data_IF_210928826467
#
_entry.id   IF_210928826467
#
_cell.length_a   1.000
_cell.length_b   1.000
_cell.length_c   1.000
_cell.angle_alpha   90.00
_cell.angle_beta   90.00
_cell.angle_gamma   90.00
#
_symmetry.space_group_name_H-M   'P 1'
#
loop_
_entity.id
_entity.type
_entity.pdbx_description
1 polymer ?
#
# COMPACT_ATOMS: atom_id res chain seq x y z
N UNK A 1 5.48 6.16 -11.28
CA UNK A 1 3.95 6.35 -11.53
C UNK A 1 3.94 7.21 -10.71
N UNK A 2 2.86 8.11 -11.68
CA UNK A 2 2.55 9.66 -10.89
C UNK A 2 1.58 9.78 -10.14
N UNK A 3 1.87 10.61 -9.23
CA UNK A 3 1.02 10.18 -7.84
C UNK A 3 0.28 12.17 -8.09
N UNK A 4 -1.05 11.91 -8.54
CA UNK A 4 -1.36 13.63 -9.01
C UNK A 4 -1.95 14.21 -7.45
N UNK A 5 -1.35 15.60 -7.67
CA UNK A 5 -1.72 16.45 -5.90
C UNK A 5 -3.31 15.82 -5.46
N UNK A 6 -3.33 15.51 -4.03
CA UNK A 6 -4.36 14.93 -3.22
C UNK A 6 -4.14 15.96 -1.74
N UNK A 7 -5.30 16.05 -1.35
CA UNK A 7 -5.42 17.20 0.13
C UNK A 7 -4.11 18.08 0.02
N UNK A 8 -4.44 18.86 -0.56
CA UNK A 8 -2.40 19.97 -0.34
C UNK A 8 -1.29 19.62 -0.68
N UNK A 9 -1.40 18.27 -0.85
CA UNK A 9 0.07 17.39 -1.23
C UNK A 9 0.49 17.82 -2.25
N UNK A 10 1.67 18.32 -3.27
CA UNK A 10 2.19 18.35 -4.45
C UNK A 10 2.00 16.96 -5.18
N UNK A 11 1.98 17.07 -6.49
CA UNK A 11 2.47 15.68 -7.77
C UNK A 11 3.51 15.45 -7.29
N UNK A 12 3.63 13.96 -7.41
CA UNK A 12 4.38 12.77 -7.04
C UNK A 12 4.88 11.83 -7.95
N UNK A 13 6.03 11.68 -8.18
CA UNK A 13 6.84 10.38 -8.77
C UNK A 13 7.40 9.43 -8.02
N UNK A 14 6.59 8.43 -8.24
CA UNK A 14 6.75 7.72 -7.00
C UNK A 14 7.55 6.09 -7.70
N UNK A 15 9.08 5.40 -7.78
CA UNK A 15 9.68 4.38 -8.08
C UNK A 15 8.57 3.44 -7.56
N UNK A 16 8.20 1.71 -8.43
CA UNK A 16 7.77 0.88 -7.98
C UNK A 16 8.10 0.08 -8.58
N UNK A 17 9.35 -1.06 -7.32
CA UNK A 17 10.41 -2.07 -8.15
C UNK A 17 8.87 -3.32 -8.46
N UNK A 18 9.58 -3.96 -9.41
CA UNK A 18 8.83 -5.27 -9.73
C UNK A 18 9.16 -6.41 -7.91
N UNK A 19 8.24 -7.06 -7.86
CA UNK A 19 8.02 -7.78 -6.43
C UNK A 19 8.73 -9.22 -7.09
N UNK A 20 9.06 -9.64 -6.07
CA UNK A 20 10.13 -11.35 -5.80
C UNK A 20 8.64 -12.24 -6.37
N UNK A 21 7.84 -12.18 -5.39
CA UNK A 21 6.77 -13.09 -6.00
C UNK A 21 5.93 -12.88 -7.18
N UNK A 22 5.50 -13.83 -8.18
CA UNK A 22 4.88 -13.41 -9.23
C UNK A 22 3.71 -12.67 -8.71
N UNK A 23 2.97 -13.39 -7.94
CA UNK A 23 1.34 -13.54 -7.74
C UNK A 23 1.22 -11.88 -6.64
N UNK A 24 2.02 -11.50 -6.03
CA UNK A 24 2.01 -10.50 -5.19
C UNK A 24 2.54 -9.23 -5.82
N UNK A 25 3.35 -9.61 -6.91
CA UNK A 25 4.07 -8.07 -7.57
C UNK A 25 3.19 -6.99 -7.94
N UNK A 26 3.06 -6.03 -7.33
CA UNK A 26 2.66 -4.59 -7.62
C UNK A 26 2.43 -4.22 -9.11
N UNK A 27 3.57 -4.41 -9.61
CA UNK A 27 3.72 -3.93 -11.32
C UNK A 27 3.02 -4.92 -12.04
N UNK A 28 2.95 -6.58 -12.06
CA UNK A 28 2.72 -7.16 -12.72
C UNK A 28 0.83 -7.31 -12.47
N UNK A 29 0.70 -7.14 -11.33
CA UNK A 29 -0.79 -7.03 -11.09
C UNK A 29 -1.21 -5.79 -11.37
N UNK A 30 -0.81 -4.76 -11.48
CA UNK A 30 -1.13 -3.61 -12.32
C UNK A 30 -1.52 -3.51 -13.84
N UNK A 31 -0.39 -4.48 -14.19
CA UNK A 31 -0.61 -4.41 -15.33
C UNK A 31 -1.48 -5.24 -16.02
N UNK A 32 -1.57 -6.69 -15.32
CA UNK A 32 -3.00 -7.17 -15.47
C UNK A 32 -3.78 -6.74 -15.59
N UNK A 33 -4.19 -5.86 -14.55
CA UNK A 33 -5.46 -5.07 -14.00
C UNK A 33 -5.51 -4.20 -15.48
N UNK A 34 -4.33 -2.89 -16.12
CA UNK A 34 -4.68 -2.11 -16.52
C UNK A 34 -5.06 -2.66 -18.03
N UNK A 35 -4.69 -4.12 -18.33
CA UNK A 35 -5.15 -5.01 -19.45
C UNK A 35 -6.40 -5.58 -19.52
N UNK A 36 -6.79 -5.91 -17.90
CA UNK A 36 -8.36 -6.53 -17.94
C UNK A 36 -9.49 -5.17 -18.12
N UNK A 37 -8.88 -4.12 -17.61
CA UNK A 37 -9.90 -3.13 -17.64
C UNK A 37 -9.95 -2.08 -18.63
N UNK A 38 -8.93 -2.63 -19.77
CA UNK A 38 -8.91 -1.86 -21.06
C UNK A 38 -8.29 -0.63 -20.81
N UNK A 39 -7.60 0.04 -19.53
CA UNK A 39 -7.24 1.59 -19.40
C UNK A 39 -5.91 1.64 -20.24
N UNK A 40 -6.27 2.96 -21.11
CA UNK A 40 -5.44 2.98 -21.91
C UNK A 40 -5.07 4.91 -21.25
N UNK A 41 -5.84 5.89 -20.45
CA UNK A 41 -6.27 6.69 -19.82
C UNK A 41 -6.74 7.15 -18.69
N UNK A 42 -6.79 7.66 -18.11
CA UNK A 42 -7.78 8.04 -16.60
C UNK A 42 -8.02 7.71 -15.28
N UNK A 43 -8.58 7.25 -14.77
CA UNK A 43 -7.72 6.62 -13.33
C UNK A 43 -7.33 5.59 -13.23
N UNK A 44 -6.68 4.98 -12.25
CA UNK A 44 -5.27 4.02 -12.17
C UNK A 44 -6.71 2.70 -12.18
N UNK A 45 -7.27 3.11 -10.85
CA UNK A 45 -8.83 2.09 -10.60
C UNK A 45 -10.04 2.82 -11.23
N UNK A 46 -10.74 1.73 -11.35
CA UNK A 46 -12.63 1.79 -11.79
C UNK A 46 -13.05 0.99 -10.94
N UNK A 47 -14.56 1.74 -10.26
CA UNK A 47 -15.12 0.54 -9.40
C UNK A 47 -16.05 -0.66 -10.62
N UNK A 48 -15.99 -1.65 -9.83
CA UNK A 48 -16.28 -2.66 -9.96
C UNK A 48 -17.48 -3.20 -9.28
N UNK A 49 -18.69 -3.78 -10.02
CA UNK A 49 -19.53 -4.06 -9.04
C UNK A 49 -19.81 -5.80 -8.64
N UNK A 50 -20.38 -5.88 -8.15
CA UNK A 50 -21.01 -7.33 -7.99
C UNK A 50 -20.84 -8.39 -9.31
N UNK A 51 -21.41 -7.78 -10.41
CA UNK A 51 -21.90 -8.53 -11.71
C UNK A 51 -20.43 -8.50 -12.57
N UNK A 52 -19.35 -8.22 -11.97
CA UNK A 52 -17.47 -7.90 -12.73
C UNK A 52 -17.87 -6.45 -13.53
N UNK A 53 -18.99 -5.71 -13.66
CA UNK A 53 -18.77 -4.24 -14.67
C UNK A 53 -18.41 -3.35 -13.83
N UNK A 54 -17.32 -2.92 -14.85
CA UNK A 54 -16.40 -1.57 -14.69
C UNK A 54 -17.33 0.10 -14.98
N UNK A 55 -17.25 0.29 -13.84
CA UNK A 55 -17.60 1.99 -13.80
C UNK A 55 -16.84 3.10 -14.79
N UNK A 56 -17.39 4.06 -15.30
CA UNK A 56 -16.71 5.03 -16.11
C UNK A 56 -15.91 6.29 -15.01
N UNK A 57 -16.19 6.42 -13.77
CA UNK A 57 -15.05 7.49 -12.97
C UNK A 57 -14.79 6.33 -12.29
N UNK A 58 -13.59 7.35 -11.55
CA UNK A 58 -12.87 6.88 -10.88
C UNK A 58 -13.71 6.73 -8.96
N UNK A 59 -12.90 5.54 -8.57
CA UNK A 59 -13.65 4.64 -7.26
C UNK A 59 -13.94 6.34 -6.37
N UNK A 60 -14.96 5.95 -5.80
CA UNK A 60 -15.36 6.92 -4.60
C UNK A 60 -13.89 6.71 -3.52
N UNK A 61 -13.93 7.21 -2.29
CA UNK A 61 -12.79 7.67 -1.34
C UNK A 61 -12.57 6.09 -0.68
N UNK A 62 -13.51 5.21 -0.39
CA UNK A 62 -13.62 3.60 0.27
C UNK A 62 -13.60 2.49 -1.30
N UNK A 63 -13.22 3.00 -1.98
CA UNK A 63 -13.72 2.29 -3.07
C UNK A 63 -12.10 1.11 -3.11
N UNK A 64 -11.21 1.46 -2.78
CA UNK A 64 -9.92 0.54 -2.27
C UNK A 64 -10.22 -0.25 -1.51
N UNK A 65 -10.65 0.27 -0.24
CA UNK A 65 -11.09 -0.51 1.02
C UNK A 65 -12.19 -1.46 1.06
N UNK A 66 -13.17 -1.35 0.24
CA UNK A 66 -14.71 -2.31 -0.53
C UNK A 66 -13.55 -3.20 -0.96
N UNK A 67 -12.79 -2.82 -2.20
CA UNK A 67 -12.12 -3.77 -2.98
C UNK A 67 -11.02 -5.07 -2.27
N UNK A 68 -10.57 -4.32 -1.38
CA UNK A 68 -9.58 -5.27 -0.78
C UNK A 68 -10.60 -6.01 0.32
N UNK A 69 -11.51 -5.37 1.18
CA UNK A 69 -12.16 -6.23 2.20
C UNK A 69 -13.11 -7.32 1.15
N UNK A 70 -13.76 -7.40 0.09
CA UNK A 70 -14.35 -7.84 -0.42
C UNK A 70 -13.27 -9.35 -1.53
N UNK A 71 -12.04 -9.32 -1.81
CA UNK A 71 -10.93 -9.79 -1.69
C UNK A 71 -10.71 -10.82 -0.77
N UNK A 72 -10.43 -10.23 0.21
CA UNK A 72 -10.11 -10.98 1.82
C UNK A 72 -11.24 -12.00 2.25
N UNK A 73 -12.73 -11.23 1.60
CA UNK A 73 -13.25 -12.53 1.87
C UNK A 73 -13.69 -13.38 1.05
N UNK A 74 -13.72 -13.08 -0.08
CA UNK A 74 -13.48 -14.65 -1.09
C UNK A 74 -12.54 -15.45 -1.03
N UNK A 75 -11.10 -15.22 0.01
CA UNK A 75 -10.14 -15.76 -0.14
C UNK A 75 -10.38 -16.44 1.55
N UNK A 76 -11.53 -16.31 2.20
CA UNK A 76 -11.60 -16.85 3.13
C UNK A 76 -10.52 -16.83 4.32
N UNK A 77 -10.28 -15.06 4.87
CA UNK A 77 -9.31 -14.57 5.12
C UNK A 77 -10.30 -14.01 6.61
N UNK A 78 -9.99 -15.01 8.05
CA UNK A 78 -10.85 -14.62 8.96
C UNK A 78 -10.25 -13.19 9.83
N UNK A 79 -9.64 -12.32 8.88
CA UNK A 79 -8.68 -11.26 9.35
C UNK A 79 -9.06 -9.95 8.64
N UNK A 80 -9.77 -8.80 9.28
CA UNK A 80 -10.62 -8.06 8.47
C UNK A 80 -9.51 -6.87 7.72
N UNK A 81 -8.98 -7.25 6.65
CA UNK A 81 -8.12 -6.37 5.65
C UNK A 81 -9.10 -5.43 5.21
N UNK A 82 -8.25 -3.98 5.37
CA UNK A 82 -8.56 -2.77 5.18
C UNK A 82 -7.51 -2.04 4.66
N UNK A 83 -7.51 -0.91 3.98
CA UNK A 83 -6.14 -0.13 2.63
C UNK A 83 -5.19 0.48 3.91
N UNK A 84 -5.51 0.55 4.92
CA UNK A 84 -4.59 0.82 6.16
C UNK A 84 -3.73 -0.36 6.79
N UNK A 85 -4.41 -1.95 6.82
CA UNK A 85 -3.17 -3.26 6.64
C UNK A 85 -2.23 -2.85 5.64
N UNK A 86 -2.57 -2.67 4.29
CA UNK A 86 -1.38 -2.42 3.61
C UNK A 86 -0.18 -1.48 3.78
N UNK A 87 -0.70 -0.26 4.01
CA UNK A 87 0.04 0.82 4.43
C UNK A 87 1.07 0.58 5.64
N UNK A 88 0.42 -0.35 6.53
CA UNK A 88 0.95 -0.64 8.09
C UNK A 88 2.40 -1.24 7.81
N UNK A 89 1.48 -2.98 6.85
CA UNK A 89 2.46 -3.75 6.42
C UNK A 89 3.81 -3.01 5.46
N UNK A 90 3.70 -2.42 4.43
CA UNK A 90 4.18 -1.84 3.96
C UNK A 90 5.67 -1.14 4.87
N UNK A 91 4.93 -0.54 5.82
CA UNK A 91 6.36 0.07 6.70
C UNK A 91 7.26 -1.14 7.62
N UNK A 92 5.95 -1.88 8.53
CA UNK A 92 6.58 -2.71 9.58
C UNK A 92 7.32 -3.96 8.46
N UNK A 93 7.09 -4.34 7.67
CA UNK A 93 7.86 -5.47 6.99
C UNK A 93 9.32 -4.91 6.21
N UNK A 94 9.25 -3.28 4.98
CA UNK A 94 9.95 -2.67 4.85
C UNK A 94 11.27 -2.57 6.24
N UNK A 95 10.73 -2.02 7.57
CA UNK A 95 11.52 -1.79 8.87
C UNK A 95 12.53 -3.45 9.06
N UNK A 96 11.86 -4.62 8.90
CA UNK A 96 11.99 -5.43 8.91
C UNK A 96 13.03 -5.90 8.24
N UNK A 97 13.46 -5.56 6.77
CA UNK A 97 13.95 -5.59 6.04
C UNK A 97 15.45 -4.49 5.73
N UNK A 98 15.59 -3.48 6.53
CA UNK A 98 16.06 -2.59 6.67
C UNK A 98 16.20 -1.71 5.49
N UNK A 99 14.68 -1.32 5.41
CA UNK A 99 14.51 -0.21 4.34
C UNK A 99 14.40 1.45 5.39
N UNK A 100 15.34 2.59 5.32
CA UNK A 100 15.43 3.52 5.95
C UNK A 100 13.81 4.14 5.86
N UNK A 101 13.37 4.50 6.97
CA UNK A 101 11.80 5.30 7.42
C UNK A 101 12.02 6.18 6.83
N UNK A 102 12.64 7.02 5.94
CA UNK A 102 12.50 8.12 5.06
C UNK A 102 11.85 7.51 4.03
N UNK A 103 12.69 6.42 3.13
CA UNK A 103 11.91 5.78 1.85
C UNK A 103 10.96 5.29 2.25
N UNK A 104 10.40 4.45 3.31
CA UNK A 104 9.08 4.51 2.99
C UNK A 104 8.42 5.30 3.44
N UNK A 105 8.01 6.47 4.29
CA UNK A 105 8.12 8.09 4.39
C UNK A 105 7.51 8.47 3.14
N UNK A 106 8.30 8.79 2.25
CA UNK A 106 8.20 8.80 1.00
C UNK A 106 7.42 7.92 0.35
N UNK A 107 7.52 7.06 0.29
CA UNK A 107 6.38 5.82 -0.47
C UNK A 107 5.18 6.42 -0.37
N UNK A 108 4.84 5.86 1.07
CA UNK A 108 3.73 5.61 1.23
C UNK A 108 2.94 7.54 1.78
N UNK A 109 3.76 8.45 1.20
CA UNK A 109 3.17 9.69 0.92
C UNK A 109 2.96 10.67 2.31
N UNK A 110 3.42 10.29 3.34
CA UNK A 110 3.33 10.59 5.35
C UNK A 110 3.97 11.64 5.21
N UNK A 111 3.76 12.77 5.79
CA UNK A 111 4.10 13.89 6.66
C UNK A 111 5.15 13.63 7.12
N UNK A 112 6.32 14.83 7.26
CA UNK A 112 7.47 14.72 7.88
C UNK A 112 7.44 14.10 9.55
N UNK A 113 6.42 15.03 9.70
CA UNK A 113 6.30 14.95 11.06
C UNK A 113 4.77 13.92 11.59
N UNK A 114 4.34 13.15 10.78
CA UNK A 114 3.12 12.19 10.96
C UNK A 114 3.28 11.07 11.90
N UNK A 115 2.82 11.21 13.49
CA UNK A 115 3.09 10.06 14.15
C UNK A 115 2.64 8.84 14.01
N UNK A 116 1.57 8.76 12.96
CA UNK A 116 1.02 7.40 12.04
C UNK A 116 2.39 6.53 11.62
N UNK A 117 3.30 6.88 10.75
CA UNK A 117 4.44 6.30 10.28
C UNK A 117 5.11 5.73 11.26
N UNK A 118 5.71 6.70 12.72
CA UNK A 118 6.70 6.38 13.49
C UNK A 118 5.57 5.04 14.28
N UNK A 119 4.27 5.20 14.65
CA UNK A 119 4.11 3.73 15.06
C UNK A 119 4.45 2.74 14.65
N UNK A 120 4.17 2.58 13.34
CA UNK A 120 4.80 1.30 12.29
C UNK A 120 6.15 1.24 12.28
N UNK A 121 6.96 1.77 12.39
CA UNK A 121 8.45 2.05 11.96
C UNK A 121 8.53 1.41 13.53
N UNK A 122 8.11 1.75 14.92
CA UNK A 122 8.27 1.30 16.17
C UNK A 122 8.20 -0.37 15.97
N UNK A 123 6.92 -1.22 15.64
CA UNK A 123 6.58 -2.06 15.28
C UNK A 123 7.12 -2.49 14.53
N UNK A 124 7.88 -2.60 13.29
CA UNK A 124 8.76 -2.60 12.46
C UNK A 124 10.22 -3.11 13.04
N UNK A 125 10.12 -2.44 14.21
CA UNK A 125 11.73 -2.14 15.10
C UNK A 125 11.84 -3.21 16.03
N UNK A 126 10.80 -3.66 16.35
CA UNK A 126 10.42 -4.04 17.86
C UNK A 126 11.54 -5.19 18.73
N UNK A 127 11.77 -5.75 17.33
CA UNK A 127 12.72 -7.16 17.88
C UNK A 127 14.00 -7.08 16.95
N UNK A 128 13.91 -5.61 16.45
CA UNK A 128 15.09 -5.48 15.08
C UNK A 128 16.81 -4.84 16.13
N UNK A 129 15.71 -4.19 16.93
CA UNK A 129 16.85 -3.25 17.62
C UNK A 129 16.31 -3.30 19.03
N UNK A 130 16.49 -3.98 19.77
CA UNK A 130 15.88 -4.10 21.26
C UNK A 130 16.86 -3.34 21.76
N UNK A 131 16.37 -1.98 22.40
CA UNK A 131 16.58 -1.72 23.03
C UNK A 131 17.66 -2.36 24.37
N UNK A 132 17.47 -3.66 24.97
CA UNK A 132 17.80 -4.37 26.13
C UNK A 132 19.24 -5.12 25.41
N UNK A 133 19.00 -5.01 23.81
CA UNK A 133 20.49 -5.79 23.30
C UNK A 133 21.69 -4.96 23.59
N UNK A 134 22.60 -6.01 24.50
CA UNK A 134 23.92 -6.06 24.35
C UNK A 134 24.67 -4.65 25.45
N UNK A 135 22.94 -4.56 26.18
CA UNK A 135 23.34 -3.60 27.56
C UNK A 135 23.32 -4.67 29.21
N UNK A 136 23.79 -4.65 29.61
CA UNK A 136 24.17 -5.41 30.88
C UNK A 136 25.58 -6.10 31.29
N UNK A 137 27.11 -5.33 31.03
CA UNK A 137 28.21 -6.13 31.55
C UNK A 137 28.55 -5.58 32.54
#
# INVERSE_FOLDING_TARGET
>A
MHVPSVKGRPPRDVAVAYGENPDTCPVRCWLAWKEAAGLTAGPAFLPVDQKGRLGTQRPGPDGCRLAITRAAERAGLDVKLTGHSARRGLVSTGRKRGKRAEKLRKQGGWAANSPVIWEYVDEGERWEDTATEGIGR
#
